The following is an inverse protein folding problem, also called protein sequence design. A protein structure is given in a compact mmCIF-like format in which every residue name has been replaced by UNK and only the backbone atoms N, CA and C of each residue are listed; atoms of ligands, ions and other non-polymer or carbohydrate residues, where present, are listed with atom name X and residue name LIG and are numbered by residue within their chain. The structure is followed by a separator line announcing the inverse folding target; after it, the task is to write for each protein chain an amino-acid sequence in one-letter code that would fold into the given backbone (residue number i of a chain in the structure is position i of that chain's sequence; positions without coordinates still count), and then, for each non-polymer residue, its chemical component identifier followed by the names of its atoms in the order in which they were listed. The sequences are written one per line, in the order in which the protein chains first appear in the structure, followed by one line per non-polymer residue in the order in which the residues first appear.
data_IF_598263385264
#
_entry.id   IF_598263385264
#
_cell.length_a   1.000
_cell.length_b   1.000
_cell.length_c   1.000
_cell.angle_alpha   90.00
_cell.angle_beta   90.00
_cell.angle_gamma   90.00
#
_symmetry.space_group_name_H-M   'P 1'
#
loop_
_entity.id
_entity.type
_entity.pdbx_description
1 polymer ?
#
# COMPACT_ATOMS: atom_id res chain seq x y z
N UNK A 1 10.36 -5.14 -16.12
CA UNK A 1 10.28 -6.21 -14.83
C UNK A 1 9.27 -6.12 -14.07
N UNK A 2 9.28 -7.32 -13.54
CA UNK A 2 7.75 -7.43 -12.18
C UNK A 2 7.83 -7.17 -10.97
N UNK A 3 7.12 -6.44 -10.04
CA UNK A 3 7.11 -6.45 -8.77
C UNK A 3 5.91 -6.85 -8.30
N UNK A 4 5.68 -7.39 -6.87
CA UNK A 4 4.57 -8.06 -6.58
C UNK A 4 4.52 -7.51 -5.15
N UNK A 5 3.52 -6.45 -5.04
CA UNK A 5 3.23 -6.45 -3.78
C UNK A 5 1.79 -7.19 -3.27
N UNK A 6 1.91 -7.70 -1.91
CA UNK A 6 0.63 -7.98 -1.20
C UNK A 6 0.27 -7.71 -0.01
N UNK A 7 -0.80 -7.37 -0.20
CA UNK A 7 -1.88 -6.32 1.44
C UNK A 7 -2.48 -7.37 2.06
N UNK A 8 -2.10 -7.43 3.46
CA UNK A 8 -3.10 -7.70 4.61
C UNK A 8 -3.82 -6.51 5.32
N UNK A 9 -4.54 -6.76 6.24
CA UNK A 9 -4.68 -5.89 7.34
C UNK A 9 -5.94 -6.33 8.30
N UNK A 10 -5.69 -5.74 9.53
CA UNK A 10 -6.47 -6.29 10.55
C UNK A 10 -7.03 -4.69 11.56
N UNK A 11 -8.14 -5.38 12.54
CA UNK A 11 -8.56 -4.05 13.08
C UNK A 11 -8.67 -4.75 14.27
N UNK A 12 -8.40 -3.45 15.26
CA UNK A 12 -8.86 -3.66 16.41
C UNK A 12 -9.70 -2.76 16.93
N UNK A 13 -10.35 -3.42 17.86
CA UNK A 13 -11.71 -2.61 18.47
C UNK A 13 -11.64 -2.54 19.88
N UNK A 14 -12.38 -1.37 19.98
CA UNK A 14 -12.20 -1.40 21.86
C UNK A 14 -13.50 -0.19 21.90
N UNK A 15 -14.24 -0.90 22.86
CA UNK A 15 -15.79 0.00 23.28
C UNK A 15 -15.27 0.60 24.50
N UNK A 16 -15.43 2.27 24.80
CA UNK A 16 -15.74 3.00 25.40
C UNK A 16 -16.42 3.69 26.44
N UNK A 17 -16.70 3.90 27.61
CA UNK A 17 -17.64 5.24 27.90
C UNK A 17 -18.94 4.44 28.65
N UNK A 18 -20.04 4.75 28.86
CA UNK A 18 -20.89 4.27 29.73
C UNK A 18 -21.01 3.56 30.84
N UNK A 19 -21.78 3.09 31.45
CA UNK A 19 -21.60 2.12 32.61
C UNK A 19 -20.75 0.81 32.73
N UNK A 20 -20.10 0.47 31.67
CA UNK A 20 -19.53 -0.39 31.28
C UNK A 20 -18.41 -0.48 31.48
N UNK A 21 -17.29 0.93 31.22
CA UNK A 21 -16.08 1.05 31.05
C UNK A 21 -16.08 1.00 29.78
N UNK A 22 -14.60 0.41 30.16
CA UNK A 22 -13.66 0.15 28.72
C UNK A 22 -13.44 -1.79 28.55
N UNK A 23 -14.13 -1.70 27.30
CA UNK A 23 -14.18 -3.44 27.02
C UNK A 23 -13.07 -3.67 25.67
N UNK A 24 -12.50 -4.56 25.76
CA UNK A 24 -11.22 -4.31 24.90
C UNK A 24 -12.26 -5.70 24.09
N UNK A 25 -11.89 -5.55 22.73
CA UNK A 25 -12.61 -6.58 21.80
C UNK A 25 -11.26 -7.68 20.90
N UNK A 26 -9.78 -7.06 21.34
CA UNK A 26 -9.29 -7.48 20.40
C UNK A 26 -8.76 -7.42 18.97
N UNK A 27 -7.91 -8.09 18.26
CA UNK A 27 -7.54 -8.28 16.85
C UNK A 27 -8.43 -8.86 15.93
N UNK A 28 -9.22 -8.71 15.10
CA UNK A 28 -9.54 -9.11 13.78
C UNK A 28 -9.19 -8.85 12.57
N UNK A 29 -8.61 -10.36 11.88
CA UNK A 29 -7.99 -10.34 10.41
C UNK A 29 -9.23 -9.84 9.38
N UNK A 30 -8.69 -9.32 8.62
CA UNK A 30 -9.91 -9.10 7.30
C UNK A 30 -9.14 -9.62 6.06
N UNK A 31 -10.11 -9.45 5.22
CA UNK A 31 -9.53 -9.90 3.61
C UNK A 31 -9.85 -8.95 3.16
N UNK A 32 -9.00 -8.68 1.75
CA UNK A 32 -8.89 -7.08 1.15
C UNK A 32 -9.58 -7.34 -0.31
N UNK A 33 -10.26 -6.80 -0.59
CA UNK A 33 -11.07 -6.66 -1.82
C UNK A 33 -10.81 -6.35 -3.15
N UNK A 34 -11.38 -7.05 -4.02
CA UNK A 34 -10.91 -6.61 -5.50
C UNK A 34 -11.36 -5.34 -5.89
N UNK A 35 -12.45 -4.77 -5.12
CA UNK A 35 -13.07 -3.62 -5.20
C UNK A 35 -12.10 -2.64 -4.55
N UNK A 36 -11.46 -3.02 -3.55
CA UNK A 36 -10.61 -2.48 -2.70
C UNK A 36 -8.96 -2.08 -3.89
N UNK A 37 -8.47 -3.02 -4.42
CA UNK A 37 -7.49 -2.92 -5.18
C UNK A 37 -7.38 -1.69 -6.10
N UNK A 38 -8.85 -2.16 -7.03
CA UNK A 38 -9.39 -1.83 -8.35
C UNK A 38 -9.66 0.02 -7.82
N UNK A 39 -10.03 0.39 -6.91
CA UNK A 39 -9.87 1.75 -6.48
C UNK A 39 -8.88 2.35 -6.37
N UNK A 40 -8.31 1.66 -5.26
CA UNK A 40 -6.37 2.17 -5.43
C UNK A 40 -5.86 2.36 -6.47
N UNK A 41 -5.86 1.23 -7.24
CA UNK A 41 -5.30 0.92 -8.65
C UNK A 41 -5.23 2.48 -9.49
N UNK A 42 -6.81 2.77 -9.73
CA UNK A 42 -7.36 3.91 -9.91
C UNK A 42 -7.40 5.14 -9.04
N UNK A 43 -6.72 6.02 -8.59
CA UNK A 43 -5.94 7.08 -7.79
C UNK A 43 -6.99 7.17 -6.57
N UNK A 44 -7.75 6.35 -6.50
CA UNK A 44 -9.12 6.55 -5.10
C UNK A 44 -8.35 6.46 -3.53
N UNK A 45 -8.02 7.19 -2.50
CA UNK A 45 -7.72 7.22 -1.48
C UNK A 45 -8.84 5.90 -1.05
N UNK A 46 -8.58 4.61 -0.39
CA UNK A 46 -9.44 3.54 -0.24
C UNK A 46 -9.39 3.02 1.34
N UNK A 47 -8.45 3.91 1.98
CA UNK A 47 -8.70 3.71 3.37
C UNK A 47 -9.25 5.35 4.53
N UNK A 48 -10.53 5.81 3.59
CA UNK A 48 -10.74 6.80 3.70
C UNK A 48 -11.71 7.09 5.26
N UNK A 49 -12.77 5.84 5.62
CA UNK A 49 -14.62 5.60 6.19
C UNK A 49 -14.07 4.54 6.62
N UNK A 50 -14.03 4.07 7.96
CA UNK A 50 -14.32 2.81 8.62
C UNK A 50 -15.74 3.05 8.58
N UNK A 51 -16.11 1.56 8.22
CA UNK A 51 -18.24 0.94 8.43
C UNK A 51 -18.37 0.09 9.35
N UNK A 52 -19.28 0.03 10.04
CA UNK A 52 -19.89 -0.88 10.49
C UNK A 52 -21.16 -1.14 10.16
N UNK A 53 -21.45 -3.12 9.83
CA UNK A 53 -22.76 -3.66 9.52
C UNK A 53 -22.78 -4.61 10.77
N UNK A 54 -24.42 -5.41 10.58
CA UNK A 54 -24.92 -6.47 10.94
C UNK A 54 -24.43 -7.72 10.17
N UNK A 55 -24.24 -7.46 9.43
CA UNK A 55 -23.79 -8.93 7.82
C UNK A 55 -22.75 -9.88 8.81
N UNK A 56 -23.52 -10.89 8.55
CA UNK A 56 -22.82 -12.32 8.81
C UNK A 56 -22.32 -13.23 7.89
N UNK A 57 -22.57 -13.04 6.55
CA UNK A 57 -22.05 -13.64 5.21
C UNK A 57 -20.11 -14.23 5.17
N UNK A 58 -19.88 -15.09 5.06
CA UNK A 58 -18.14 -15.08 4.95
C UNK A 58 -17.89 -14.05 3.74
N UNK A 59 -16.77 -13.19 4.68
CA UNK A 59 -15.95 -12.59 3.68
C UNK A 59 -15.45 -13.11 1.89
N UNK A 60 -16.23 -12.39 0.83
CA UNK A 60 -15.73 -13.22 -0.34
C UNK A 60 -15.17 -11.32 -0.99
N UNK A 61 -13.73 -12.06 -1.57
CA UNK A 61 -12.89 -10.84 -2.11
C UNK A 61 -13.88 -9.97 -3.58
N UNK A 62 -14.83 -10.51 -3.92
CA UNK A 62 -15.77 -9.85 -5.02
C UNK A 62 -16.85 -9.24 -4.15
N UNK A 63 -16.91 -8.90 -3.04
CA UNK A 63 -17.81 -8.11 -2.53
C UNK A 63 -17.33 -6.71 -2.74
N UNK A 64 -18.15 -5.72 -2.74
CA UNK A 64 -17.55 -4.33 -2.92
C UNK A 64 -18.14 -3.33 -1.93
N UNK A 65 -19.20 -4.36 -0.88
CA UNK A 65 -19.44 -3.23 0.49
C UNK A 65 -19.92 -4.09 1.24
N UNK A 66 -20.15 -3.72 2.33
CA UNK A 66 -20.73 -4.69 3.71
C UNK A 66 -21.96 -5.00 3.40
N UNK A 67 -22.03 -6.19 3.97
CA UNK A 67 -23.58 -6.90 3.68
C UNK A 67 -25.05 -5.89 4.39
N UNK A 68 -24.35 -5.41 5.66
CA UNK A 68 -25.69 -4.74 6.23
C UNK A 68 -25.28 -3.53 7.29
N UNK A 69 -24.20 -2.97 6.35
CA UNK A 69 -23.91 -1.66 7.09
C UNK A 69 -24.79 -0.84 7.75
N UNK A 70 -25.08 -0.05 8.62
CA UNK A 70 -25.56 0.84 9.41
C UNK A 70 -24.53 2.24 10.07
N UNK A 71 -23.42 1.87 10.16
CA UNK A 71 -23.00 3.14 10.75
C UNK A 71 -21.08 3.31 9.83
N UNK A 72 -20.80 4.92 9.54
CA UNK A 72 -19.28 4.89 9.72
C UNK A 72 -18.63 5.91 10.47
N UNK A 73 -17.78 6.39 10.11
CA UNK A 73 -16.88 7.38 10.46
C UNK A 73 -15.68 7.47 9.41
N UNK A 74 -15.42 9.14 9.56
CA UNK A 74 -13.94 9.29 8.48
C UNK A 74 -12.97 8.93 9.30
N UNK A 75 -11.57 8.68 8.59
CA UNK A 75 -10.87 8.63 9.31
C UNK A 75 -9.70 10.06 9.75
N UNK A 76 -9.91 10.46 11.02
CA UNK A 76 -8.81 11.11 11.55
C UNK A 76 -7.42 11.28 11.54
N UNK A 77 -6.58 12.52 11.19
CA UNK A 77 -5.06 12.73 10.60
C UNK A 77 -4.46 11.56 10.84
N UNK A 78 -4.49 11.18 12.16
CA UNK A 78 -3.07 10.36 13.43
C UNK A 78 -2.82 8.69 12.40
N UNK A 79 -1.67 9.27 12.05
CA UNK A 79 -1.31 7.57 11.20
C UNK A 79 0.04 7.58 11.53
N UNK A 80 0.29 6.02 12.50
CA UNK A 80 1.61 5.35 12.52
C UNK A 80 2.22 4.82 11.50
N UNK A 81 3.25 4.67 10.53
CA UNK A 81 4.11 4.11 10.09
C UNK A 81 5.40 3.57 10.56
N UNK A 82 5.43 2.16 10.01
CA UNK A 82 6.80 1.62 10.42
C UNK A 82 7.07 0.57 9.76
N UNK A 83 8.29 -0.31 9.87
CA UNK A 83 8.71 -1.44 9.29
C UNK A 83 8.73 -2.29 9.94
N UNK A 84 8.60 -3.50 9.88
CA UNK A 84 9.21 -4.89 10.75
C UNK A 84 9.67 -6.11 9.47
N UNK A 85 11.32 -5.82 10.38
CA UNK A 85 12.65 -6.79 9.74
C UNK A 85 11.88 -8.27 9.78
N UNK A 86 10.92 -8.41 11.23
CA UNK A 86 11.26 -9.73 11.73
C UNK A 86 10.14 -10.10 10.54
N UNK A 87 9.88 -11.72 10.81
CA UNK A 87 8.93 -12.62 9.85
C UNK A 87 7.79 -12.37 10.35
N UNK A 88 6.34 -11.80 9.35
CA UNK A 88 5.54 -11.78 10.22
C UNK A 88 4.79 -13.47 10.17
N UNK A 89 3.70 -14.12 11.47
CA UNK A 89 3.49 -15.12 11.46
C UNK A 89 3.22 -15.66 10.89
N UNK A 90 2.10 -15.21 9.71
CA UNK A 90 1.26 -15.63 8.66
C UNK A 90 1.80 -15.13 7.62
N UNK A 91 3.09 -15.02 6.57
CA UNK A 91 3.12 -15.21 5.53
C UNK A 91 4.75 -15.44 5.92
N UNK A 92 5.37 -14.89 6.73
CA UNK A 92 6.94 -15.73 7.08
C UNK A 92 7.61 -14.29 6.29
N UNK A 93 7.00 -13.48 5.89
CA UNK A 93 7.94 -12.15 5.10
C UNK A 93 7.71 -11.05 6.42
N UNK A 94 9.23 -10.33 6.03
CA UNK A 94 9.17 -8.52 6.26
C UNK A 94 8.04 -7.73 5.74
N UNK A 95 7.60 -6.74 6.47
CA UNK A 95 6.62 -5.97 6.02
C UNK A 95 6.70 -4.27 6.56
N UNK A 96 6.30 -3.71 5.76
CA UNK A 96 5.63 -2.06 6.30
C UNK A 96 4.35 -2.43 6.78
N UNK A 97 3.95 -1.39 7.53
CA UNK A 97 2.46 -1.27 7.99
C UNK A 97 2.25 0.42 8.12
N UNK A 98 1.11 0.95 7.71
CA UNK A 98 -0.12 1.80 8.12
C UNK A 98 -1.11 1.65 8.96
N UNK A 99 -0.99 2.84 9.83
CA UNK A 99 -2.18 2.26 11.18
C UNK A 99 -2.67 3.62 11.59
N UNK A 100 -3.63 3.66 11.71
CA UNK A 100 -4.51 4.73 12.27
C UNK A 100 -5.97 4.20 13.06
N UNK A 101 -6.03 5.35 13.44
CA UNK A 101 -7.22 5.12 15.20
C UNK A 101 -7.99 6.04 14.88
N UNK A 102 -9.54 5.72 15.06
CA UNK A 102 -10.70 6.32 14.47
C UNK A 102 -11.76 6.60 15.93
N UNK A 103 -12.18 6.82 15.97
CA UNK A 103 -13.27 7.08 17.26
C UNK A 103 -14.85 7.31 16.42
N UNK A 104 -15.75 6.83 16.61
CA UNK A 104 -16.92 6.80 16.62
C UNK A 104 -17.71 7.83 16.87
N UNK A 105 -18.55 8.91 16.62
CA UNK A 105 -19.42 9.70 17.50
C UNK A 105 -20.12 8.79 18.90
N UNK A 106 -20.29 9.32 19.97
CA UNK A 106 -21.30 8.37 21.13
C UNK A 106 -22.53 7.87 20.88
N UNK A 107 -22.63 6.26 20.70
CA UNK A 107 -23.82 6.11 20.27
C UNK A 107 -24.01 5.91 18.59
N UNK A 108 -22.99 6.73 18.00
CA UNK A 108 -22.97 6.61 16.61
C UNK A 108 -23.05 5.07 15.94
N UNK A 109 -22.54 4.15 16.57
CA UNK A 109 -22.13 2.99 15.73
C UNK A 109 -23.02 2.25 16.44
N UNK A 110 -24.13 2.32 17.62
CA UNK A 110 -25.32 1.45 18.30
C UNK A 110 -25.87 0.57 17.58
N UNK A 111 -25.63 -0.52 18.13
CA UNK A 111 -26.24 -2.06 17.83
C UNK A 111 -25.00 -3.11 17.78
N UNK A 112 -25.47 -4.18 17.56
CA UNK A 112 -24.50 -5.17 17.22
C UNK A 112 -24.05 -5.46 16.27
N UNK A 113 -22.39 -5.42 16.07
CA UNK A 113 -21.81 -5.02 15.11
C UNK A 113 -21.16 -6.74 14.41
N UNK A 114 -21.30 -6.95 13.55
CA UNK A 114 -21.00 -8.39 12.93
C UNK A 114 -20.10 -8.19 12.08
N UNK A 115 -20.06 -7.09 11.77
CA UNK A 115 -18.90 -6.83 10.28
C UNK A 115 -18.28 -5.62 10.00
N UNK A 116 -16.85 -5.18 9.86
CA UNK A 116 -16.41 -4.38 9.58
C UNK A 116 -15.38 -3.91 8.39
N UNK A 117 -15.45 -2.76 7.95
CA UNK A 117 -14.96 -2.33 6.84
C UNK A 117 -14.41 -1.17 7.05
N UNK A 118 -13.19 -0.88 5.40
CA UNK A 118 -12.99 0.15 5.23
C UNK A 118 -12.75 0.39 4.12
N UNK A 119 -13.36 1.53 3.36
CA UNK A 119 -13.64 2.24 2.60
C UNK A 119 -12.83 3.95 1.57
N UNK A 120 -13.20 3.93 0.49
CA UNK A 120 -13.31 5.32 -0.08
C UNK A 120 -14.28 6.65 0.23
N UNK A 121 -15.41 6.10 0.08
CA UNK A 121 -16.34 7.20 0.82
C UNK A 121 -17.64 6.47 1.93
N UNK A 122 -18.53 7.65 2.15
CA UNK A 122 -19.61 7.18 3.37
C UNK A 122 -20.17 6.36 2.71
N UNK A 123 -20.48 5.90 1.45
CA UNK A 123 -21.45 4.69 0.89
C UNK A 123 -21.17 3.65 1.64
N UNK A 124 -19.34 3.30 1.35
CA UNK A 124 -18.77 2.29 1.86
C UNK A 124 -18.60 1.16 0.24
N UNK A 125 -18.93 2.24 -0.76
CA UNK A 125 -18.18 0.99 -2.06
C UNK A 125 -17.69 2.24 -3.12
N UNK A 126 -16.37 2.11 -3.29
CA UNK A 126 -16.02 0.78 -3.26
C UNK A 126 -15.66 0.65 -1.46
N UNK A 127 -15.23 -0.44 -1.29
CA UNK A 127 -14.90 -1.36 -0.15
C UNK A 127 -13.42 -1.42 0.03
N UNK A 128 -12.72 -1.42 0.66
CA UNK A 128 -10.64 -1.93 0.71
C UNK A 128 -10.74 -3.22 1.47
N UNK A 129 -11.61 -3.30 2.52
CA UNK A 129 -11.08 -4.78 3.07
C UNK A 129 -12.57 -4.85 4.15
N UNK A 130 -12.84 -5.87 4.30
CA UNK A 130 -14.10 -6.58 5.06
C UNK A 130 -13.72 -8.09 6.23
N UNK A 131 -14.17 -7.49 7.29
CA UNK A 131 -13.65 -8.26 8.51
C UNK A 131 -15.07 -9.05 9.00
N UNK A 132 -14.92 -9.93 9.46
CA UNK A 132 -16.01 -10.28 10.31
C UNK A 132 -16.10 -10.38 11.62
N UNK A 133 -16.72 -9.98 12.63
CA UNK A 133 -16.13 -10.26 14.28
C UNK A 133 -15.99 -11.87 14.53
N UNK A 134 -14.90 -12.14 14.79
CA UNK A 134 -15.20 -13.64 15.38
C UNK A 134 -14.26 -13.69 16.90
N UNK A 135 -15.20 -14.78 17.27
CA UNK A 135 -15.01 -15.03 18.86
C UNK A 135 -12.85 -15.85 19.19
N UNK A 136 -12.72 -15.79 20.10
CA UNK A 136 -11.48 -16.65 20.11
C UNK A 136 -11.28 -18.27 19.39
N UNK A 137 -12.37 -18.64 19.25
CA UNK A 137 -12.69 -19.99 18.39
C UNK A 137 -12.82 -19.82 16.68
N UNK A 138 -12.12 -18.67 16.54
CA UNK A 138 -13.09 -18.16 15.14
C UNK A 138 -14.42 -18.56 14.08
N UNK A 139 -15.08 -18.39 15.48
CA UNK A 139 -16.73 -18.19 14.95
C UNK A 139 -17.65 -17.10 14.90
N UNK A 140 -18.26 -16.72 13.84
CA UNK A 140 -18.77 -15.44 13.77
C UNK A 140 -19.10 -15.10 14.79
N UNK A 141 -19.53 -13.57 15.84
CA UNK A 141 -19.78 -13.20 16.77
C UNK A 141 -20.51 -11.67 16.39
N UNK A 142 -20.47 -11.04 17.61
CA UNK A 142 -21.03 -9.40 17.63
C UNK A 142 -20.60 -8.97 18.94
N UNK A 143 -19.87 -7.92 18.24
CA UNK A 143 -19.83 -6.93 19.79
C UNK A 143 -21.22 -5.51 19.61
N UNK A 144 -21.52 -5.21 20.89
CA UNK A 144 -22.31 -4.92 21.40
C UNK A 144 -22.09 -3.18 21.72
N UNK A 145 -22.04 -2.00 20.86
CA UNK A 145 -22.48 -0.93 21.31
C UNK A 145 -23.49 0.27 22.05
N UNK A 146 -23.52 0.56 22.79
CA UNK A 146 -24.82 0.72 23.48
C UNK A 146 -24.95 2.44 23.01
N UNK A 147 -26.05 3.65 23.76
CA UNK A 147 -26.38 4.50 23.32
C UNK A 147 -25.28 5.84 23.60
N UNK A 148 -24.84 5.70 25.35
CA UNK A 148 -24.07 5.91 25.67
C UNK A 148 -22.10 5.45 25.77
N UNK A 149 -21.82 4.70 24.44
CA UNK A 149 -20.88 4.13 24.56
C UNK A 149 -20.00 5.16 22.86
N UNK A 150 -18.82 5.10 23.28
CA UNK A 150 -17.80 4.96 21.58
C UNK A 150 -17.32 3.61 21.27
N UNK A 151 -17.24 3.64 20.00
CA UNK A 151 -16.67 2.64 19.25
C UNK A 151 -15.23 3.11 18.90
N UNK A 152 -14.09 2.69 19.53
CA UNK A 152 -12.79 3.01 18.97
C UNK A 152 -12.05 1.61 17.77
N UNK A 153 -11.59 2.17 16.93
CA UNK A 153 -11.03 1.42 15.87
C UNK A 153 -9.69 1.50 15.87
N UNK A 154 -8.68 0.75 15.38
CA UNK A 154 -7.49 0.95 15.13
C UNK A 154 -7.26 -0.05 13.76
N UNK A 155 -6.89 0.72 12.87
CA UNK A 155 -6.72 -0.38 11.46
C UNK A 155 -5.52 -0.21 11.23
N UNK A 156 -5.10 -1.25 10.99
CA UNK A 156 -3.66 -1.49 10.52
C UNK A 156 -3.79 -2.44 8.85
N UNK A 157 -3.21 -1.63 8.27
CA UNK A 157 -2.37 -1.94 6.64
C UNK A 157 -1.53 -2.71 7.04
N UNK A 158 -0.83 -3.64 6.33
CA UNK A 158 0.39 -4.38 6.07
C UNK A 158 0.96 -4.61 4.56
N UNK A 159 1.92 -4.51 3.91
CA UNK A 159 2.48 -4.50 2.18
C UNK A 159 3.41 -5.71 2.66
N UNK A 160 3.57 -6.42 1.65
CA UNK A 160 4.82 -7.30 1.59
C UNK A 160 5.09 -6.94 0.26
N UNK A 161 6.35 -6.73 -0.11
CA UNK A 161 7.27 -6.30 -1.29
C UNK A 161 7.82 -7.80 -1.86
N UNK A 162 7.57 -8.23 -2.65
CA UNK A 162 8.52 -8.85 -3.28
C UNK A 162 8.91 -8.40 -4.69
N UNK A 163 10.26 -8.62 -4.64
CA UNK A 163 11.38 -8.11 -5.99
C UNK A 163 11.47 -9.43 -6.32
N UNK A 164 11.37 -9.68 -7.71
CA UNK A 164 11.91 -10.77 -8.35
C UNK A 164 13.06 -9.97 -8.53
N UNK A 165 14.10 -10.36 -8.28
CA UNK A 165 15.64 -9.96 -8.42
C UNK A 165 15.87 -10.26 -10.25
N UNK A 166 15.01 -11.16 -10.56
CA UNK A 166 15.22 -11.21 -12.15
C UNK A 166 16.04 -10.07 -12.35
N UNK A 167 17.25 -10.10 -13.25
CA UNK A 167 17.96 -9.17 -14.12
C UNK A 167 16.94 -9.07 -15.29
N UNK A 168 16.46 -7.61 -15.20
CA UNK A 168 15.79 -7.52 -16.87
C UNK A 168 17.05 -7.23 -17.74
N UNK A 169 16.83 -8.06 -19.04
CA UNK A 169 17.46 -7.69 -19.83
C UNK A 169 17.14 -6.49 -20.81
N UNK A 170 17.57 -5.08 -20.55
CA UNK A 170 17.36 -4.40 -21.82
C UNK A 170 18.47 -4.88 -22.77
N UNK A 171 17.57 -4.64 -24.32
CA UNK A 171 18.54 -4.50 -25.38
C UNK A 171 18.26 -2.69 -25.84
N UNK A 172 19.14 -2.86 -26.37
CA UNK A 172 19.60 -1.36 -26.43
C UNK A 172 20.29 -1.29 -28.22
N UNK A 173 20.40 -0.65 -28.89
CA UNK A 173 20.83 -0.72 -30.04
C UNK A 173 21.41 0.43 -30.42
N UNK A 174 22.88 0.37 -30.05
CA UNK A 174 23.85 1.17 -30.24
C UNK A 174 24.25 0.85 -31.67
N UNK A 175 24.36 0.98 -32.67
CA UNK A 175 25.43 0.87 -33.68
C UNK A 175 24.78 -0.52 -34.03
N UNK A 176 23.84 -0.90 -33.74
CA UNK A 176 23.59 -2.50 -34.02
C UNK A 176 24.43 -3.64 -33.38
N UNK A 177 24.60 -3.16 -31.72
CA UNK A 177 25.07 -4.38 -30.57
C UNK A 177 24.10 -3.61 -29.27
N UNK A 178 23.49 -5.12 -29.26
CA UNK A 178 22.52 -5.58 -28.10
C UNK A 178 23.77 -5.55 -26.98
N UNK A 179 23.02 -4.65 -26.09
CA UNK A 179 23.81 -4.58 -24.90
C UNK A 179 22.32 -5.08 -23.63
N UNK A 180 22.64 -6.48 -22.94
CA UNK A 180 22.41 -6.57 -22.50
C UNK A 180 22.61 -5.94 -20.56
N UNK A 181 21.53 -4.75 -20.40
CA UNK A 181 21.75 -4.39 -18.99
C UNK A 181 20.99 -5.08 -17.61
N UNK A 182 21.61 -5.05 -17.21
CA UNK A 182 20.76 -6.12 -15.72
C UNK A 182 20.34 -4.75 -14.50
N UNK A 183 19.50 -5.16 -14.42
CA UNK A 183 18.65 -4.05 -13.94
C UNK A 183 18.26 -4.74 -12.34
N UNK A 184 18.21 -4.23 -11.06
CA UNK A 184 17.83 -4.91 -9.74
C UNK A 184 17.24 -3.62 -9.09
N UNK A 185 15.99 -3.80 -8.25
CA UNK A 185 15.64 -2.19 -7.40
C UNK A 185 16.29 -2.57 -5.95
N UNK A 186 17.00 -1.95 -5.38
CA UNK A 186 17.43 -1.62 -4.07
C UNK A 186 16.29 -0.93 -3.19
N UNK A 187 15.92 -1.23 -2.06
CA UNK A 187 15.29 -0.55 -1.12
C UNK A 187 16.06 1.20 -0.92
N UNK A 188 15.10 1.93 -0.57
CA UNK A 188 15.76 3.21 -0.50
C UNK A 188 15.81 3.30 1.07
N UNK A 189 16.47 4.81 1.52
CA UNK A 189 16.96 5.23 2.69
C UNK A 189 16.38 6.68 2.77
N UNK A 190 15.07 7.09 2.55
CA UNK A 190 14.44 8.66 2.71
C UNK A 190 13.74 8.81 3.74
N UNK A 191 13.47 9.52 5.19
CA UNK A 191 13.22 9.85 6.24
C UNK A 191 12.22 11.08 6.05
N UNK A 192 11.47 12.02 4.60
CA UNK A 192 10.81 12.74 5.14
C UNK A 192 10.34 12.28 4.07
N UNK A 193 8.44 11.99 4.22
CA UNK A 193 7.78 12.03 3.12
C UNK A 193 6.40 11.44 4.44
N UNK A 194 5.30 12.73 3.71
CA UNK A 194 3.89 12.64 4.35
C UNK A 194 3.09 11.80 3.79
N UNK A 195 3.61 10.60 2.98
CA UNK A 195 2.20 10.33 2.06
C UNK A 195 2.04 8.72 2.41
N UNK A 196 1.05 8.26 1.53
CA UNK A 196 0.32 6.45 2.69
C UNK A 196 1.86 5.41 2.03
N UNK A 197 2.61 5.99 1.11
CA UNK A 197 3.36 4.81 0.67
C UNK A 197 4.88 4.42 1.71
N UNK A 198 5.02 5.22 2.35
CA UNK A 198 6.36 4.97 2.96
C UNK A 198 6.75 4.19 4.32
N UNK A 199 7.03 3.00 3.99
CA UNK A 199 7.74 2.36 5.55
C UNK A 199 9.12 1.52 4.21
N UNK A 200 10.37 2.00 3.88
CA UNK A 200 11.43 2.05 3.36
C UNK A 200 12.45 1.07 4.16
N UNK A 201 13.20 0.55 3.79
CA UNK A 201 14.32 -0.45 4.54
C UNK A 201 15.33 0.97 5.32
N UNK A 202 15.89 0.66 6.67
CA UNK A 202 17.35 1.58 6.79
C UNK A 202 18.11 0.32 7.43
N UNK A 203 19.57 0.40 7.51
CA UNK A 203 20.51 0.60 7.96
C UNK A 203 21.14 2.07 7.37
N UNK A 204 21.93 2.86 7.99
CA UNK A 204 22.64 4.04 7.48
C UNK A 204 23.79 3.54 6.98
N UNK A 205 24.65 4.44 5.56
CA UNK A 205 26.13 4.50 5.55
C UNK A 205 26.13 5.68 4.95
N UNK A 206 27.13 6.49 4.74
CA UNK A 206 27.37 8.04 4.40
C UNK A 206 28.24 7.86 3.17
N UNK A 207 27.40 8.92 2.27
CA UNK A 207 29.22 8.23 0.71
C UNK A 207 28.04 9.27 -0.07
N UNK A 208 28.43 10.45 -0.81
CA UNK A 208 28.28 10.90 -1.86
C UNK A 208 26.71 10.93 -2.67
N UNK A 209 26.29 11.89 -2.92
CA UNK A 209 24.67 12.62 -3.57
C UNK A 209 25.80 13.18 -4.76
N UNK A 210 25.29 12.41 -6.62
CA UNK A 210 25.23 13.70 -7.25
C UNK A 210 23.90 14.09 -7.36
N UNK A 211 23.20 15.51 -7.19
CA UNK A 211 22.27 16.61 -6.92
C UNK A 211 21.48 16.14 -8.55
N UNK A 212 21.05 15.44 -8.80
CA UNK A 212 20.13 15.32 -10.00
C UNK A 212 18.61 15.41 -9.82
N UNK A 213 18.37 16.73 -10.29
CA UNK A 213 16.84 17.12 -9.90
C UNK A 213 16.49 17.28 -11.28
N UNK A 214 15.87 15.52 -11.72
CA UNK A 214 14.85 15.21 -12.40
C UNK A 214 13.79 14.64 -12.07
N UNK A 215 12.76 15.48 -12.38
CA UNK A 215 11.41 15.07 -11.39
C UNK A 215 10.59 13.83 -12.33
N UNK A 216 11.38 12.89 -13.24
CA UNK A 216 10.35 12.15 -13.77
C UNK A 216 8.90 10.93 -12.74
N UNK A 217 7.79 11.87 -13.74
CA UNK A 217 6.27 11.48 -12.76
C UNK A 217 5.82 10.21 -13.32
N UNK A 218 5.90 9.62 -11.71
CA UNK A 218 5.38 8.30 -12.00
C UNK A 218 4.11 7.75 -12.01
N UNK A 219 3.48 8.20 -12.91
CA UNK A 219 1.98 8.18 -13.73
C UNK A 219 1.59 6.20 -13.79
N UNK A 220 0.74 5.37 -13.27
CA UNK A 220 0.68 4.38 -13.67
C UNK A 220 -0.14 4.85 -15.22
N UNK A 221 0.65 4.29 -16.27
CA UNK A 221 0.00 4.35 -17.53
C UNK A 221 -0.75 3.52 -17.70
N UNK A 222 -1.10 2.37 -17.35
CA UNK A 222 -2.10 1.67 -17.72
C UNK A 222 -2.17 0.36 -16.59
N UNK A 223 -3.57 -0.13 -16.21
CA UNK A 223 -4.14 -0.47 -15.44
C UNK A 223 -4.55 -1.87 -15.52
N UNK A 224 -4.59 -2.97 -15.42
CA UNK A 224 -5.08 -4.57 -16.38
C UNK A 224 -4.91 -5.31 -15.18
N UNK A 225 -6.12 -6.20 -14.96
CA UNK A 225 -6.15 -7.24 -14.10
C UNK A 225 -5.15 -7.50 -12.81
N UNK A 226 -5.19 -6.36 -11.81
CA UNK A 226 -4.69 -6.11 -10.73
C UNK A 226 -3.01 -5.42 -11.21
N UNK A 227 -2.51 -5.62 -12.23
CA UNK A 227 -1.60 -4.92 -12.65
C UNK A 227 -1.29 -3.61 -12.77
N UNK A 228 -0.46 -2.69 -12.87
CA UNK A 228 -0.11 -1.37 -12.90
C UNK A 228 1.23 -1.35 -13.52
N UNK A 229 1.77 -0.60 -14.65
CA UNK A 229 2.19 -0.31 -15.64
C UNK A 229 2.67 1.10 -15.44
N UNK A 230 4.16 0.79 -14.96
CA UNK A 230 4.45 2.26 -14.88
C UNK A 230 5.73 2.01 -16.27
N UNK A 231 5.49 3.02 -17.21
CA UNK A 231 6.39 3.17 -18.19
C UNK A 231 7.18 4.54 -18.03
N UNK A 232 8.56 4.84 -17.72
CA UNK A 232 9.83 5.68 -18.03
C UNK A 232 10.54 5.76 -18.64
N UNK A 233 10.17 6.68 -19.90
CA UNK A 233 11.10 6.97 -20.56
C UNK A 233 11.57 8.89 -20.53
N UNK A 234 13.27 8.66 -20.50
CA UNK A 234 14.21 9.84 -20.53
C UNK A 234 15.03 9.83 -21.98
N UNK A 235 15.21 11.53 -22.58
CA UNK A 235 16.33 11.97 -23.16
C UNK A 235 17.50 12.08 -22.62
N UNK A 236 18.75 11.63 -22.36
CA UNK A 236 19.66 11.85 -22.10
C UNK A 236 20.67 12.82 -23.06
N UNK A 237 19.62 14.31 -22.59
CA UNK A 237 20.55 15.18 -23.34
C UNK A 237 21.54 15.99 -22.61
N UNK A 238 22.33 16.17 -22.89
CA UNK A 238 23.99 17.01 -22.54
C UNK A 238 24.74 16.76 -21.42
N UNK A 239 24.77 16.01 -20.29
CA UNK A 239 25.52 16.18 -19.70
C UNK A 239 26.74 14.83 -18.77
N UNK A 240 26.29 13.61 -18.65
CA UNK A 240 27.25 12.71 -18.09
C UNK A 240 27.46 12.15 -19.15
N UNK A 241 28.70 11.04 -19.21
CA UNK A 241 29.43 10.42 -19.74
C UNK A 241 29.11 8.50 -19.36
N UNK A 242 28.35 8.46 -18.32
CA UNK A 242 28.35 6.98 -17.74
C UNK A 242 26.83 7.16 -16.85
N UNK A 243 25.87 6.38 -17.06
CA UNK A 243 25.15 5.86 -16.40
C UNK A 243 25.19 5.02 -15.50
N UNK A 244 25.40 4.87 -14.10
CA UNK A 244 24.85 3.42 -13.32
C UNK A 244 23.72 2.86 -12.47
N UNK A 245 22.41 4.39 -12.65
CA UNK A 245 21.52 4.32 -11.32
C UNK A 245 21.02 5.54 -12.05
N UNK A 246 18.95 4.84 -12.18
CA UNK A 246 18.27 5.40 -11.91
C UNK A 246 17.82 5.23 -10.44
N UNK A 247 17.16 6.70 -9.66
CA UNK A 247 16.08 6.87 -8.64
C UNK A 247 14.37 7.81 -9.36
N UNK A 248 13.28 6.76 -8.28
CA UNK A 248 12.52 7.17 -8.11
C UNK A 248 11.75 8.25 -7.61
N UNK A 249 12.16 9.16 -8.54
CA UNK A 249 12.11 10.40 -7.46
C UNK A 249 10.44 10.38 -6.92
N UNK A 250 10.68 11.38 -5.52
CA UNK A 250 9.09 11.13 -4.82
C UNK A 250 7.83 12.06 -5.65
N UNK A 251 6.90 11.24 -5.93
CA UNK A 251 5.67 12.35 -6.54
C UNK A 251 5.11 13.61 -5.59
N UNK A 252 4.36 14.19 -5.87
CA UNK A 252 3.27 14.99 -4.69
C UNK A 252 2.39 13.79 -4.38
N UNK A 253 1.86 14.53 -2.74
CA UNK A 253 1.28 13.38 -2.05
C UNK A 253 0.20 12.65 -2.76
N UNK A 254 -0.02 11.81 -2.92
CA UNK A 254 -1.54 11.14 -3.40
C UNK A 254 -1.69 10.01 -4.80
N UNK A 255 -0.32 10.42 -5.37
CA UNK A 255 -0.73 9.48 -7.03
C UNK A 255 0.00 7.64 -6.31
N UNK A 256 -0.40 6.90 -6.97
CA UNK A 256 -0.45 5.20 -7.17
C UNK A 256 0.77 4.50 -6.84
N UNK A 257 2.13 5.69 -7.25
CA UNK A 257 3.49 5.37 -6.61
C UNK A 257 3.73 4.86 -5.99
N UNK A 258 3.20 6.31 -4.53
CA UNK A 258 3.64 5.66 -3.26
C UNK A 258 3.44 4.86 -2.79
N UNK A 259 2.15 4.22 -3.27
CA UNK A 259 1.13 2.96 -3.21
C UNK A 259 2.42 1.77 -3.22
N UNK A 260 2.68 1.67 -4.79
CA UNK A 260 2.78 0.52 -5.13
C UNK A 260 4.97 0.23 -5.49
N UNK A 261 5.53 1.47 -5.21
CA UNK A 261 6.79 1.63 -5.56
C UNK A 261 7.05 2.54 -4.84
N UNK A 262 8.21 2.54 -3.42
CA UNK A 262 8.45 3.55 -2.88
C UNK A 262 9.63 4.70 -3.20
N UNK A 263 9.40 5.81 -3.09
CA UNK A 263 10.12 7.05 -3.31
C UNK A 263 11.21 6.43 -3.01
N UNK A 264 12.40 6.62 -3.81
CA UNK A 264 14.12 6.38 -3.67
C UNK A 264 14.29 5.27 -4.17
N UNK A 265 13.38 4.09 -4.67
CA UNK A 265 13.70 3.12 -4.92
C UNK A 265 14.75 3.44 -6.29
N UNK A 266 15.91 2.75 -6.00
CA UNK A 266 16.80 2.72 -6.90
C UNK A 266 17.07 1.16 -7.40
N UNK A 267 17.15 1.83 -9.01
CA UNK A 267 17.26 0.96 -10.44
C UNK A 267 19.18 1.44 -10.59
N UNK A 268 19.85 -0.19 -10.93
CA UNK A 268 21.23 0.05 -10.65
C UNK A 268 20.97 -0.80 -11.99
N UNK A 269 22.10 -0.29 -13.15
CA UNK A 269 22.78 -0.79 -14.25
C UNK A 269 23.79 -1.85 -13.95
N UNK A 270 24.13 -2.71 -14.39
CA UNK A 270 25.15 -3.57 -14.43
C UNK A 270 25.41 -4.12 -15.84
N UNK A 271 26.61 -3.92 -16.62
CA UNK A 271 27.43 -2.80 -16.23
C UNK A 271 26.76 -1.58 -16.94
N UNK A 272 27.56 -0.17 -16.38
CA UNK A 272 26.76 1.08 -16.38
C UNK A 272 26.42 1.44 -18.38
N UNK A 273 25.30 2.07 -18.50
CA UNK A 273 25.22 2.54 -19.40
C UNK A 273 26.29 3.70 -20.29
N UNK A 274 26.74 3.22 -21.33
CA UNK A 274 28.14 4.19 -21.64
C UNK A 274 27.31 5.02 -22.89
N UNK A 275 27.34 6.68 -22.61
CA UNK A 275 26.72 7.36 -23.65
C UNK A 275 27.35 7.07 -24.64
N UNK A 276 25.89 7.06 -25.74
CA UNK A 276 26.68 7.70 -27.43
C UNK A 276 25.66 8.57 -27.88
N UNK A 277 25.59 8.97 -28.82
CA UNK A 277 24.94 10.21 -29.32
C UNK A 277 23.09 10.13 -29.92
N UNK A 278 22.53 10.56 -28.78
CA UNK A 278 21.07 10.81 -28.43
C UNK A 278 20.30 10.06 -28.21
N UNK A 279 21.03 9.24 -26.82
CA UNK A 279 19.90 8.27 -26.57
C UNK A 279 18.66 8.20 -25.85
N UNK A 280 17.44 7.60 -26.23
CA UNK A 280 16.36 7.34 -25.49
C UNK A 280 16.53 6.05 -24.75
N UNK A 281 15.91 5.86 -23.38
CA UNK A 281 15.67 5.06 -23.35
C UNK A 281 14.48 4.94 -22.32
N UNK A 282 13.72 3.25 -22.29
CA UNK A 282 12.39 3.41 -21.58
C UNK A 282 12.71 2.51 -20.79
N UNK A 283 12.15 1.96 -19.65
CA UNK A 283 11.96 1.09 -18.57
C UNK A 283 10.38 0.61 -18.29
N UNK A 284 9.82 0.08 -18.51
CA UNK A 284 8.48 -0.63 -18.11
C UNK A 284 8.62 -1.62 -16.91
N UNK A 285 7.84 -1.26 -15.65
CA UNK A 285 7.85 -1.90 -14.55
C UNK A 285 6.48 -2.26 -14.39
N UNK A 286 6.03 -3.30 -13.71
CA UNK A 286 4.52 -4.29 -13.77
C UNK A 286 4.95 -4.39 -12.49
N UNK A 287 3.80 -3.66 -11.57
CA UNK A 287 3.69 -3.47 -10.60
C UNK A 287 2.06 -4.57 -10.38
N UNK A 288 2.39 -6.01 -9.86
CA UNK A 288 1.22 -6.62 -9.31
C UNK A 288 0.90 -6.90 -8.11
N UNK A 289 -0.98 -6.62 -7.76
CA UNK A 289 -1.09 -6.18 -7.02
C UNK A 289 -2.22 -7.34 -6.34
N UNK A 290 -1.79 -8.07 -5.19
CA UNK A 290 -2.36 -9.50 -4.41
C UNK A 290 -2.60 -9.30 -3.07
N UNK A 291 -3.15 -10.57 -2.44
CA UNK A 291 -3.43 -10.51 -1.07
C UNK A 291 -2.34 -11.35 -0.39
N UNK A 292 -1.49 -11.19 0.97
CA UNK A 292 -0.81 -11.72 1.93
C UNK A 292 -1.67 -13.04 2.62
#
# INVERSE_FOLDING_TARGET
MNIKVAYSGRYYLQISGGERGEIDCGWHKNIILNAGINAMLNKNYPLSYIHVGSGSSTPNENQVQLDAKFAHTSRKSELTRGYVTAEDSDTGKAYGYNRFKVQFDKGAAKGNIAEIGVGSNTAGNPLWSRSLILDKKGLPTTITVLEDEFLTVVYEVRRYVEVDTSYVQLEYDDDGKNVVIKCGIVPSTSTSHTGWGSAGLYPRTNGFQPQEWYGSIFNAQKVENNVAYFTWTEDIDRRNQTFSSVTVASNQSGSLSDFLIPAGTKFTFDPPITKTNEFEWSITVAVAVERA
#
